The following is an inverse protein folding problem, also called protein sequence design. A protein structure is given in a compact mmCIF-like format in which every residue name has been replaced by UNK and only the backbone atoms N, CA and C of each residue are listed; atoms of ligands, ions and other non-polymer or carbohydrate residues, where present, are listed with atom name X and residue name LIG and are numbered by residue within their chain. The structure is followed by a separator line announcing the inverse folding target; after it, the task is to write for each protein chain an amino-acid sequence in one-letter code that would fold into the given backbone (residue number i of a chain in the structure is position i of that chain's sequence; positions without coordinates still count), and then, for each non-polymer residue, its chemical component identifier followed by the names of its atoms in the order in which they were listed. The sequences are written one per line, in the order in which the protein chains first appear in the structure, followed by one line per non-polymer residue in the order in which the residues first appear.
data_IF_304654649212
#
_entry.id   IF_304654649212
#
_cell.length_a   1.000
_cell.length_b   1.000
_cell.length_c   1.000
_cell.angle_alpha   90.00
_cell.angle_beta   90.00
_cell.angle_gamma   90.00
#
_symmetry.space_group_name_H-M   'P 1'
#
loop_
_entity.id
_entity.type
_entity.pdbx_description
1 polymer ?
#
# COMPACT_ATOMS: atom_id res chain seq x y z
N UNK A 1 3.33 -6.01 -12.16
CA UNK A 1 3.58 -5.02 -10.76
C UNK A 1 4.79 -5.18 -10.26
N UNK A 2 4.58 -3.52 -9.48
CA UNK A 2 5.54 -3.15 -9.32
C UNK A 2 6.02 -3.83 -8.14
N UNK A 3 7.43 -3.02 -7.31
CA UNK A 3 7.76 -3.98 -6.24
C UNK A 3 7.12 -3.71 -4.76
N UNK A 4 6.52 -2.48 -5.01
CA UNK A 4 5.53 -1.43 -3.78
C UNK A 4 5.18 -1.28 -3.85
N UNK A 5 3.91 -0.63 -3.36
CA UNK A 5 2.66 -0.03 -3.73
C UNK A 5 2.81 1.37 -2.27
N UNK A 6 2.44 2.15 -2.73
CA UNK A 6 2.07 3.68 -2.17
C UNK A 6 1.32 4.02 -1.87
N UNK A 7 0.13 4.04 -1.13
CA UNK A 7 -0.67 5.01 -0.87
C UNK A 7 -0.34 6.13 -0.29
N UNK A 8 -0.77 7.37 -0.58
CA UNK A 8 -1.12 8.60 -0.02
C UNK A 8 -2.23 9.05 0.48
N UNK A 9 -2.89 9.30 1.64
CA UNK A 9 -3.65 10.14 1.69
C UNK A 9 -3.67 11.30 2.23
N UNK A 10 -4.88 11.40 3.01
CA UNK A 10 -5.10 13.51 3.56
C UNK A 10 -3.80 14.19 2.96
N UNK A 11 -3.68 14.49 1.70
CA UNK A 11 -2.62 15.21 1.01
C UNK A 11 -2.51 16.52 1.54
N UNK A 12 -3.75 17.19 1.91
CA UNK A 12 -3.82 19.17 2.34
C UNK A 12 -3.91 19.25 3.27
N UNK A 13 -3.76 18.58 4.44
CA UNK A 13 -4.03 18.55 5.90
C UNK A 13 -3.12 18.16 6.35
N UNK A 14 -3.21 16.99 6.89
CA UNK A 14 -1.66 15.79 7.31
C UNK A 14 -1.52 14.92 6.17
N UNK A 15 -0.86 14.95 5.42
CA UNK A 15 -0.13 14.06 4.02
C UNK A 15 0.42 12.83 5.26
N UNK A 16 0.11 11.44 4.67
CA UNK A 16 0.04 9.80 4.98
C UNK A 16 0.84 9.09 4.17
N UNK A 17 1.97 8.87 4.28
CA UNK A 17 2.24 7.60 3.41
C UNK A 17 1.99 6.48 3.89
N UNK A 18 1.62 5.14 3.15
CA UNK A 18 1.81 3.60 3.32
C UNK A 18 2.24 2.77 2.29
N UNK A 19 3.29 2.38 2.90
CA UNK A 19 4.20 1.27 1.85
C UNK A 19 4.06 -0.10 2.42
N UNK A 20 3.61 -0.77 1.43
CA UNK A 20 3.04 -2.00 1.29
C UNK A 20 3.38 -2.24 0.04
N UNK A 21 3.80 -4.47 0.00
CA UNK A 21 4.50 -5.24 -0.48
C UNK A 21 2.85 -5.61 -1.61
N UNK A 22 3.52 -5.70 -2.93
CA UNK A 22 2.37 -6.80 -3.92
C UNK A 22 1.85 -7.80 -3.20
N UNK A 23 2.16 -8.54 -2.18
CA UNK A 23 1.61 -9.66 -1.75
C UNK A 23 0.78 -9.20 -0.55
N UNK A 24 0.76 -8.56 0.41
CA UNK A 24 -0.20 -7.94 1.41
C UNK A 24 -1.14 -6.67 0.42
N UNK A 25 -0.94 -6.21 -0.26
CA UNK A 25 -2.54 -5.68 -1.52
C UNK A 25 -2.93 -7.01 -1.42
N UNK A 26 -2.78 -7.87 -2.14
CA UNK A 26 -3.37 -8.90 -2.87
C UNK A 26 -3.80 -10.13 -1.31
N UNK A 27 -3.44 -10.01 -0.55
CA UNK A 27 -4.24 -10.99 0.99
C UNK A 27 -4.97 -9.83 1.26
N UNK A 28 -4.95 -8.54 1.05
CA UNK A 28 -6.06 -7.44 2.16
C UNK A 28 -7.19 -7.22 0.96
N UNK A 29 -6.83 -7.19 -0.36
CA UNK A 29 -7.90 -7.12 -1.46
C UNK A 29 -9.14 -7.49 -0.82
N UNK A 30 -10.65 -6.27 -0.71
CA UNK A 30 -12.17 -6.91 -0.53
C UNK A 30 -12.06 -7.20 -2.84
N UNK A 31 -12.85 -8.45 -2.35
CA UNK A 31 -13.56 -9.11 -3.49
C UNK A 31 -14.84 -9.01 -3.77
N UNK A 32 -15.69 -7.74 -4.34
CA UNK A 32 -16.78 -7.91 -4.79
C UNK A 32 -17.21 -8.66 -5.98
N UNK A 33 -18.65 -8.87 -5.84
CA UNK A 33 -19.31 -9.31 -6.94
C UNK A 33 -20.73 -9.24 -7.11
N UNK A 34 -21.31 -8.15 -8.31
CA UNK A 34 -22.77 -7.80 -8.51
C UNK A 34 -22.43 -7.76 -9.88
N UNK A 35 -24.20 -8.83 -10.12
CA UNK A 35 -24.52 -8.63 -11.57
C UNK A 35 -23.12 -9.41 -12.82
N UNK A 36 -22.79 -10.37 -12.48
CA UNK A 36 -21.59 -11.05 -13.30
C UNK A 36 -20.43 -10.08 -13.26
N UNK A 37 -20.36 -8.64 -12.35
CA UNK A 37 -19.13 -8.21 -12.09
C UNK A 37 -18.48 -8.23 -11.54
N UNK A 38 -16.87 -8.42 -11.35
CA UNK A 38 -15.90 -8.61 -10.14
C UNK A 38 -15.21 -6.95 -10.28
N UNK A 39 -15.15 -6.47 -8.71
CA UNK A 39 -14.66 -5.27 -8.00
C UNK A 39 -13.36 -5.92 -7.63
N UNK A 40 -12.17 -5.27 -7.77
CA UNK A 40 -11.30 -5.54 -6.28
C UNK A 40 -11.26 -3.98 -6.00
N UNK A 41 -11.00 -4.12 -4.55
CA UNK A 41 -10.60 -2.61 -3.97
C UNK A 41 -10.02 -3.19 -2.71
N UNK A 42 -8.98 -2.20 -2.21
CA UNK A 42 -8.25 -2.11 -0.98
C UNK A 42 -8.88 -0.39 -0.17
N UNK A 43 -9.87 -1.42 1.30
CA UNK A 43 -10.53 -0.33 1.90
C UNK A 43 -9.27 0.21 2.81
N UNK A 44 -9.56 1.41 3.22
CA UNK A 44 -8.53 2.21 4.59
C UNK A 44 -8.26 1.82 5.66
N UNK A 45 -8.75 0.65 5.94
CA UNK A 45 -8.81 -0.38 7.18
C UNK A 45 -7.61 -1.63 6.97
N UNK A 46 -7.42 -1.83 5.51
CA UNK A 46 -6.79 -2.58 5.43
C UNK A 46 -5.51 -2.21 5.31
N UNK A 47 -4.95 -0.87 4.85
CA UNK A 47 -4.07 -0.36 4.44
C UNK A 47 -3.44 0.53 6.07
N UNK A 48 -4.24 1.17 6.22
CA UNK A 48 -4.06 1.91 7.96
C UNK A 48 -3.88 1.50 8.57
N UNK A 49 -2.81 0.63 8.76
CA UNK A 49 -2.17 0.16 9.99
C UNK A 49 -0.67 0.26 10.32
N UNK A 50 -0.12 0.57 11.41
CA UNK A 50 1.31 1.04 11.64
C UNK A 50 2.24 0.27 10.90
N UNK A 51 2.13 -0.82 10.93
CA UNK A 51 3.05 -1.70 10.32
C UNK A 51 3.54 -1.49 8.40
N UNK A 52 2.33 -0.45 7.92
CA UNK A 52 2.56 -0.15 7.18
C UNK A 52 3.02 1.29 6.60
N UNK A 53 2.30 2.22 8.24
CA UNK A 53 2.48 3.59 7.57
C UNK A 53 4.21 4.45 7.80
N UNK A 54 4.24 4.94 6.91
CA UNK A 54 5.71 5.49 6.77
C UNK A 54 6.86 4.54 6.78
N UNK A 55 6.55 3.30 6.44
CA UNK A 55 7.46 2.36 6.03
C UNK A 55 8.36 2.02 5.12
N UNK A 56 8.99 3.34 4.68
CA UNK A 56 9.97 3.69 3.64
C UNK A 56 11.61 2.83 3.97
N UNK A 57 11.45 2.20 4.95
CA UNK A 57 12.64 1.42 5.12
C UNK A 57 12.33 -0.01 4.16
N UNK A 58 11.14 0.21 4.05
CA UNK A 58 10.70 -1.54 2.91
C UNK A 58 11.92 -1.06 1.68
N UNK A 59 11.73 0.23 1.42
CA UNK A 59 11.73 0.20 -0.20
C UNK A 59 13.55 0.25 -0.34
N UNK A 60 14.09 0.56 1.35
CA UNK A 60 15.56 0.82 1.47
C UNK A 60 15.89 2.40 1.18
N UNK A 61 17.20 2.29 0.82
CA UNK A 61 18.15 3.45 0.53
C UNK A 61 18.43 3.41 -1.17
N UNK A 62 17.85 4.38 -1.99
CA UNK A 62 18.12 4.07 -3.13
C UNK A 62 19.52 4.65 -3.76
N UNK A 63 20.37 5.03 -3.19
CA UNK A 63 21.84 5.31 -2.96
C UNK A 63 22.79 3.84 -2.81
N UNK A 64 23.27 3.70 -3.03
CA UNK A 64 24.29 2.44 -3.60
C UNK A 64 25.32 2.90 -2.02
N UNK A 65 25.24 2.24 -0.82
CA UNK A 65 26.03 2.13 0.22
C UNK A 65 26.99 0.62 -0.48
N UNK A 66 28.23 1.79 -0.83
CA UNK A 66 29.78 0.89 -0.96
C UNK A 66 30.05 0.59 0.14
N UNK A 67 30.12 -0.65 0.45
CA UNK A 67 31.82 -1.37 1.36
C UNK A 67 32.58 -2.08 0.50
#
# INVERSE_FOLDING_TARGET
MGDFWVIVNDVLEKPNAFVMLPSEVKENVHRGGKDGRVSYWLEPSSYDKEEYREAWNRIGRGDKEEK
#
